data_IF_115051801051
#
_entry.id   IF_115051801051
#
_cell.length_a   1.000
_cell.length_b   1.000
_cell.length_c   1.000
_cell.angle_alpha   90.00
_cell.angle_beta   90.00
_cell.angle_gamma   90.00
#
_symmetry.space_group_name_H-M   'P 1'
#
loop_
_entity.id
_entity.type
_entity.pdbx_description
1 polymer ?
#
# COMPACT_ATOMS: atom_id res chain seq x y z
N UNK A 1 3.06 2.11 -13.16
CA UNK A 1 3.64 3.12 -12.58
C UNK A 1 5.05 2.30 -13.43
N UNK A 2 6.16 3.60 -13.74
CA UNK A 2 7.36 3.14 -14.31
C UNK A 2 8.70 2.30 -13.00
N UNK A 3 9.29 1.59 -13.71
CA UNK A 3 10.28 0.77 -13.23
C UNK A 3 11.55 1.66 -12.61
N UNK A 4 12.14 2.85 -13.25
CA UNK A 4 12.78 3.77 -12.62
C UNK A 4 12.52 5.26 -12.74
N UNK A 5 13.13 6.13 -12.26
CA UNK A 5 13.16 7.36 -12.10
C UNK A 5 13.43 7.80 -13.88
N UNK A 6 14.56 7.88 -13.88
CA UNK A 6 14.93 8.19 -16.02
C UNK A 6 13.36 8.27 -16.94
N UNK A 7 12.80 6.76 -16.50
CA UNK A 7 11.48 6.85 -17.05
C UNK A 7 10.46 7.88 -16.93
N UNK A 8 10.22 8.14 -15.37
CA UNK A 8 9.65 9.03 -15.35
C UNK A 8 9.81 10.10 -15.44
N UNK A 9 11.27 11.23 -15.37
CA UNK A 9 12.04 12.04 -15.69
C UNK A 9 11.38 12.39 -17.60
N UNK A 10 11.73 11.16 -18.00
CA UNK A 10 10.87 11.05 -19.57
C UNK A 10 9.83 10.99 -19.40
N UNK A 11 8.82 10.33 -19.03
CA UNK A 11 7.30 10.87 -18.88
C UNK A 11 7.17 12.75 -18.79
N UNK A 12 7.50 13.09 -17.65
CA UNK A 12 7.68 14.27 -17.66
C UNK A 12 8.06 15.22 -18.29
N UNK A 13 9.30 15.06 -19.07
CA UNK A 13 9.90 15.74 -19.90
C UNK A 13 8.58 15.87 -21.64
N UNK A 14 7.80 14.58 -21.62
CA UNK A 14 7.11 14.50 -22.88
C UNK A 14 6.19 15.35 -22.83
N UNK A 15 5.40 15.23 -21.43
CA UNK A 15 4.25 15.59 -20.90
C UNK A 15 3.74 17.53 -20.98
N UNK A 16 5.23 17.54 -20.21
CA UNK A 16 5.61 19.36 -20.41
C UNK A 16 5.90 19.79 -22.39
N UNK A 17 6.37 19.05 -22.80
CA UNK A 17 6.96 20.09 -23.95
C UNK A 17 5.34 19.59 -24.99
N UNK A 18 4.36 18.96 -25.10
CA UNK A 18 2.73 18.33 -25.30
C UNK A 18 2.30 19.19 -24.70
N UNK A 19 1.99 19.52 -23.43
CA UNK A 19 1.28 20.17 -22.73
C UNK A 19 0.20 18.98 -22.33
N UNK A 20 1.05 18.20 -22.06
CA UNK A 20 -0.48 17.03 -21.57
C UNK A 20 -0.68 16.73 -20.24
N UNK A 21 -1.30 16.50 -19.75
CA UNK A 21 -1.93 16.22 -18.89
C UNK A 21 -0.86 14.07 -17.93
N UNK A 22 -0.39 14.37 -17.40
CA UNK A 22 0.26 12.36 -16.80
C UNK A 22 -0.56 12.46 -15.49
N UNK A 23 -1.56 11.06 -15.45
CA UNK A 23 -1.96 10.84 -13.66
C UNK A 23 -1.36 9.91 -13.21
N UNK A 24 -1.46 9.17 -12.20
CA UNK A 24 -1.18 7.88 -11.79
C UNK A 24 -2.06 7.63 -10.96
N UNK A 25 -2.59 6.63 -11.41
CA UNK A 25 -4.34 5.63 -10.55
C UNK A 25 -4.11 5.15 -9.61
N UNK A 26 -3.91 5.79 -8.50
CA UNK A 26 -3.56 5.17 -7.14
C UNK A 26 -5.16 5.44 -6.32
N UNK A 27 -5.88 4.40 -6.71
CA UNK A 27 -7.18 3.63 -6.58
C UNK A 27 -7.31 4.15 -4.58
N UNK A 28 -6.62 3.57 -4.34
CA UNK A 28 -6.52 3.62 -2.78
C UNK A 28 -6.94 4.93 -2.30
N UNK A 29 -6.53 6.27 -3.01
CA UNK A 29 -6.80 7.24 -2.29
C UNK A 29 -8.06 7.71 -2.11
N UNK A 30 -8.63 6.91 -3.37
CA UNK A 30 -10.22 7.58 -3.28
C UNK A 30 -11.23 6.33 -2.33
N UNK A 31 -10.59 5.68 -1.66
CA UNK A 31 -11.66 4.62 -0.99
C UNK A 31 -11.98 5.37 -0.20
N UNK A 32 -13.48 5.30 0.65
CA UNK A 32 -13.82 5.92 1.50
C UNK A 32 -13.78 6.17 3.14
N UNK A 33 -13.22 4.71 3.29
CA UNK A 33 -12.46 4.78 5.02
C UNK A 33 -10.76 5.19 4.86
N UNK A 34 -10.17 5.35 3.59
CA UNK A 34 -8.80 5.46 3.61
C UNK A 34 -8.98 7.37 3.32
N UNK A 35 -10.13 7.64 2.87
CA UNK A 35 -10.34 9.50 2.92
C UNK A 35 -10.83 10.17 4.60
N UNK A 36 -11.44 8.70 4.45
CA UNK A 36 -11.94 9.28 6.69
C UNK A 36 -10.57 9.35 6.93
N UNK A 37 -9.88 8.45 6.98
CA UNK A 37 -8.25 8.25 8.01
C UNK A 37 -7.56 8.97 7.48
N UNK A 38 -7.82 10.18 6.08
CA UNK A 38 -6.82 11.09 5.82
C UNK A 38 -7.42 12.30 6.46
N UNK A 39 -8.67 12.53 6.82
CA UNK A 39 -9.25 13.52 7.62
C UNK A 39 -9.20 13.52 8.32
N UNK A 40 -9.20 12.55 9.10
CA UNK A 40 -8.90 12.15 10.52
C UNK A 40 -7.23 13.23 10.84
N UNK A 41 -6.51 12.45 10.76
CA UNK A 41 -5.19 12.74 10.40
C UNK A 41 -5.28 14.26 10.28
N UNK A 42 -5.16 14.91 9.11
CA UNK A 42 -5.63 16.18 8.98
C UNK A 42 -6.23 17.41 9.99
N UNK A 43 -7.51 16.64 10.56
CA UNK A 43 -7.67 17.27 11.77
C UNK A 43 -7.24 17.25 13.10
N UNK A 44 -6.02 16.25 13.05
CA UNK A 44 -5.01 16.23 14.29
C UNK A 44 -5.47 15.87 15.45
N UNK A 45 -6.61 14.85 15.27
CA UNK A 45 -7.12 14.08 16.31
C UNK A 45 -5.97 13.14 17.24
N UNK A 46 -4.89 12.85 16.49
CA UNK A 46 -4.16 11.97 17.22
C UNK A 46 -2.58 12.95 17.60
N UNK A 47 -3.09 14.08 17.86
CA UNK A 47 -1.61 14.87 17.91
C UNK A 47 -0.36 14.57 17.51
N UNK A 48 0.41 14.41 18.37
CA UNK A 48 1.77 14.32 17.21
C UNK A 48 1.82 12.67 17.31
N UNK A 49 2.34 12.17 16.24
CA UNK A 49 2.39 11.02 15.51
C UNK A 49 3.62 10.57 16.07
N UNK A 50 3.61 9.29 16.85
CA UNK A 50 5.07 8.67 17.17
C UNK A 50 5.51 7.46 16.22
N UNK A 51 4.35 6.66 15.91
CA UNK A 51 4.83 5.54 15.29
C UNK A 51 3.58 4.97 14.44
N UNK A 52 4.12 4.58 13.27
CA UNK A 52 3.23 4.02 11.71
C UNK A 52 3.31 2.75 10.99
N UNK A 53 2.79 1.40 11.46
CA UNK A 53 3.18 0.33 10.55
C UNK A 53 2.21 -0.05 9.69
N UNK A 54 2.24 -0.20 8.64
CA UNK A 54 1.84 -0.81 7.70
C UNK A 54 2.46 -2.60 7.61
N UNK A 55 1.48 -3.20 7.34
CA UNK A 55 1.71 -4.45 7.18
C UNK A 55 0.58 -5.22 6.06
N UNK A 56 0.98 -5.61 4.82
CA UNK A 56 0.44 -6.75 3.94
C UNK A 56 0.43 -7.36 3.28
N UNK A 57 -0.25 -8.38 3.78
CA UNK A 57 0.67 -9.81 4.16
C UNK A 57 -0.61 -10.51 3.34
N UNK A 58 -0.40 -10.67 2.10
CA UNK A 58 -1.16 -11.46 1.30
C UNK A 58 -0.76 -13.05 0.75
N UNK A 59 -1.27 -13.84 0.35
CA UNK A 59 -0.90 -15.55 0.26
C UNK A 59 -1.36 -15.88 -1.33
N UNK A 60 -1.56 -14.71 -1.63
CA UNK A 60 -2.11 -15.00 -3.78
C UNK A 60 -1.57 -15.60 -4.50
N UNK A 61 0.71 -15.75 -4.05
CA UNK A 61 1.20 -16.33 -4.65
C UNK A 61 2.23 -17.25 -4.02
N UNK A 62 1.64 -17.64 -2.74
CA UNK A 62 2.31 -18.72 -1.62
C UNK A 62 2.69 -20.13 -2.63
N UNK A 63 1.52 -20.35 -3.60
CA UNK A 63 1.64 -21.47 -4.79
C UNK A 63 3.04 -21.77 -5.66
N UNK A 64 3.99 -22.03 -5.21
CA UNK A 64 4.90 -22.33 -5.99
C UNK A 64 4.61 -23.35 -7.55
N UNK A 65 3.47 -23.67 -8.05
CA UNK A 65 3.14 -24.19 -9.23
C UNK A 65 2.70 -23.06 -9.95
N UNK A 66 2.20 -22.08 -9.29
CA UNK A 66 1.38 -21.00 -9.91
C UNK A 66 2.57 -20.85 -10.84
N UNK A 67 1.99 -20.65 -12.81
CA UNK A 67 2.72 -20.24 -13.47
C UNK A 67 3.38 -18.64 -13.46
N UNK A 68 4.83 -19.18 -13.90
CA UNK A 68 5.90 -17.91 -14.22
C UNK A 68 5.09 -17.21 -15.15
N UNK A 69 5.49 -15.82 -14.77
CA UNK A 69 5.12 -14.75 -15.76
C UNK A 69 5.53 -13.73 -15.47
N UNK A 70 5.37 -11.82 -16.12
CA UNK A 70 6.43 -11.05 -16.16
C UNK A 70 6.28 -10.84 -14.07
N UNK A 71 5.36 -10.81 -13.36
CA UNK A 71 5.42 -10.98 -11.97
C UNK A 71 6.59 -11.29 -11.46
N UNK A 72 7.48 -12.53 -12.09
CA UNK A 72 8.57 -12.99 -11.62
C UNK A 72 9.54 -12.79 -11.85
N UNK A 73 9.62 -11.45 -12.97
CA UNK A 73 10.93 -10.43 -13.12
C UNK A 73 11.27 -9.30 -12.14
N UNK A 74 12.39 -8.88 -11.73
CA UNK A 74 12.11 -8.01 -11.18
C UNK A 74 12.56 -6.74 -12.63
N UNK A 75 13.60 -6.69 -13.82
CA UNK A 75 13.30 -6.36 -14.53
C UNK A 75 12.00 -5.29 -15.42
N UNK A 76 11.02 -5.93 -14.99
CA UNK A 76 9.70 -5.53 -15.60
C UNK A 76 8.80 -5.18 -14.42
N UNK A 77 9.61 -4.90 -13.56
CA UNK A 77 8.44 -4.11 -12.39
C UNK A 77 7.80 -5.55 -11.65
N UNK A 78 8.22 -6.81 -11.63
CA UNK A 78 7.55 -7.57 -10.86
C UNK A 78 7.93 -7.58 -9.40
N UNK A 79 7.17 -8.67 -8.48
CA UNK A 79 7.46 -8.70 -7.24
C UNK A 79 6.80 -8.03 -6.04
N UNK A 80 6.87 -7.96 -5.21
CA UNK A 80 5.76 -7.52 -4.10
C UNK A 80 5.94 -5.99 -3.84
N UNK A 81 7.17 -4.97 -4.36
CA UNK A 81 7.34 -3.93 -4.80
C UNK A 81 6.43 -3.12 -5.71
N UNK A 82 6.55 -3.68 -6.36
CA UNK A 82 5.86 -3.55 -8.31
C UNK A 82 4.83 -3.71 -7.66
N UNK A 83 3.83 -4.65 -7.34
CA UNK A 83 2.72 -4.93 -6.91
C UNK A 83 2.01 -4.04 -5.84
N UNK A 84 2.22 -4.47 -4.85
CA UNK A 84 1.80 -3.54 -3.13
C UNK A 84 2.60 -3.05 -2.65
N UNK A 85 3.95 -2.11 -3.08
CA UNK A 85 4.83 -1.34 -2.38
C UNK A 85 4.55 0.01 -3.03
N UNK A 86 4.38 -0.26 -4.43
CA UNK A 86 3.93 1.17 -5.42
C UNK A 86 2.62 2.08 -4.49
N UNK A 87 2.14 1.51 -4.20
CA UNK A 87 0.50 1.54 -3.28
C UNK A 87 0.80 1.94 -2.02
N UNK A 88 1.78 1.18 -1.03
CA UNK A 88 2.00 1.28 0.08
C UNK A 88 2.99 2.73 0.52
N UNK A 89 3.59 3.13 -0.20
CA UNK A 89 4.44 4.12 -0.49
C UNK A 89 3.98 5.08 -0.68
N UNK A 90 3.30 5.18 -1.81
CA UNK A 90 2.30 6.37 -2.12
C UNK A 90 1.34 6.89 -0.77
N UNK A 91 0.59 5.67 -0.30
CA UNK A 91 -0.35 5.89 0.79
C UNK A 91 0.42 6.64 2.10
N UNK A 92 1.40 6.12 2.38
CA UNK A 92 2.48 6.82 3.45
C UNK A 92 2.81 7.99 3.31
N UNK A 93 3.26 8.23 1.86
CA UNK A 93 3.65 9.62 1.24
C UNK A 93 2.55 10.72 1.44
N UNK A 94 0.95 10.45 1.32
CA UNK A 94 0.14 11.32 1.23
C UNK A 94 -0.57 11.37 2.24
N UNK A 95 -0.71 9.94 3.26
CA UNK A 95 -0.95 10.40 4.98
C UNK A 95 -0.84 11.35 5.51
N UNK A 96 1.50 11.46 5.55
CA UNK A 96 2.14 11.74 6.44
C UNK A 96 2.96 12.89 6.21
N UNK A 97 3.09 12.69 4.69
CA UNK A 97 4.54 13.57 4.08
C UNK A 97 5.70 12.81 3.23
N UNK A 98 6.99 14.07 3.04
CA UNK A 98 7.80 13.06 2.50
C UNK A 98 8.66 12.17 3.33
N UNK A 99 8.73 10.48 2.39
CA UNK A 99 9.82 9.44 3.07
C UNK A 99 11.09 10.35 2.83
N UNK A 100 12.10 10.43 4.03
CA UNK A 100 13.14 11.27 3.98
C UNK A 100 14.21 10.05 3.76
N UNK A 101 14.84 8.82 4.89
CA UNK A 101 15.25 7.71 4.93
C UNK A 101 14.26 6.58 4.55
N UNK A 102 15.10 5.33 4.19
CA UNK A 102 14.91 3.92 4.13
C UNK A 102 15.64 3.31 4.20
N UNK A 103 15.68 2.14 4.87
CA UNK A 103 16.44 1.10 4.94
C UNK A 103 15.69 -0.14 4.94
N UNK A 104 15.87 -1.14 4.74
CA UNK A 104 15.04 -2.76 4.42
C UNK A 104 16.08 -4.21 3.95
N UNK A 105 15.04 -4.67 3.42
CA UNK A 105 15.65 -6.13 3.27
C UNK A 105 14.53 -6.49 2.14
N UNK A 106 14.93 -7.12 1.35
CA UNK A 106 14.01 -7.86 0.03
C UNK A 106 14.67 -9.38 0.14
N UNK A 107 13.55 -10.23 -0.16
CA UNK A 107 13.74 -11.67 0.15
C UNK A 107 12.97 -12.27 -0.90
N UNK A 108 13.50 -13.25 -1.99
CA UNK A 108 12.72 -14.22 -3.05
C UNK A 108 12.84 -15.64 -2.40
N UNK A 109 11.53 -15.83 -2.00
CA UNK A 109 11.61 -16.92 -1.14
C UNK A 109 10.82 -18.50 -1.95
N UNK A 110 9.59 -18.06 -3.39
CA UNK A 110 9.91 -18.96 -4.52
C UNK A 110 11.02 -18.95 -5.73
N UNK A 111 11.74 -19.28 -5.73
CA UNK A 111 13.07 -19.06 -6.27
C UNK A 111 12.49 -19.68 -8.09
N UNK A 112 11.59 -20.55 -8.36
CA UNK A 112 11.14 -21.50 -9.65
C UNK A 112 10.06 -20.92 -9.46
N UNK A 113 9.13 -20.96 -10.56
CA UNK A 113 7.74 -20.96 -11.11
C UNK A 113 8.22 -22.09 -12.51
N UNK A 114 6.62 -22.49 -12.76
CA UNK A 114 6.42 -23.66 -14.17
C UNK A 114 6.08 -22.87 -15.17
N UNK A 115 6.66 -22.74 -16.05
CA UNK A 115 6.22 -22.29 -17.41
C UNK A 115 4.80 -22.28 -17.62
N UNK A 116 3.91 -21.12 -18.35
CA UNK A 116 2.91 -21.56 -18.97
C UNK A 116 2.73 -22.99 -19.84
N UNK A 117 2.38 -23.99 -19.09
CA UNK A 117 1.44 -25.01 -19.81
C UNK A 117 2.52 -26.20 -19.58
N UNK A 118 3.70 -25.76 -18.93
CA UNK A 118 4.63 -26.95 -18.96
C UNK A 118 5.43 -27.34 -17.69
N UNK A 119 6.08 -28.30 -17.90
CA UNK A 119 6.55 -28.20 -16.42
C UNK A 119 8.19 -28.29 -16.29
N UNK A 120 8.52 -27.20 -17.43
CA UNK A 120 9.93 -26.17 -16.89
C UNK A 120 9.62 -25.31 -15.76
N UNK A 121 10.74 -24.92 -15.54
CA UNK A 121 11.22 -24.42 -13.96
C UNK A 121 12.19 -23.11 -14.68
N UNK A 122 10.88 -22.15 -14.35
CA UNK A 122 12.04 -20.85 -14.99
C UNK A 122 12.16 -20.32 -13.50
N UNK A 123 13.33 -19.46 -13.24
CA UNK A 123 13.91 -18.42 -11.93
C UNK A 123 12.84 -17.50 -11.97
N UNK A 124 12.48 -17.21 -10.56
CA UNK A 124 11.92 -15.66 -9.98
C UNK A 124 12.98 -14.75 -9.95
N UNK A 125 13.46 -13.28 -10.14
CA UNK A 125 14.18 -12.41 -9.91
C UNK A 125 14.05 -11.85 -8.97
N UNK A 126 12.44 -11.79 -9.01
CA UNK A 126 11.53 -10.82 -8.61
C UNK A 126 11.37 -10.76 -6.95
N UNK A 127 11.48 -10.42 -5.91
CA UNK A 127 11.21 -10.56 -4.67
C UNK A 127 9.46 -10.84 -4.03
N UNK A 128 9.50 -11.48 -2.94
CA UNK A 128 8.20 -12.19 -2.84
C UNK A 128 7.94 -11.48 -1.36
N UNK A 129 8.82 -10.92 -0.25
CA UNK A 129 9.02 -10.09 1.07
C UNK A 129 10.02 -8.94 1.03
N UNK A 130 9.10 -7.89 1.34
CA UNK A 130 9.88 -6.75 2.07
C UNK A 130 9.85 -6.10 3.20
N UNK A 131 10.71 -5.87 3.98
CA UNK A 131 10.54 -5.46 5.29
C UNK A 131 11.38 -3.90 5.24
N UNK A 132 10.75 -2.79 5.43
CA UNK A 132 11.10 -1.59 5.11
C UNK A 132 11.20 -0.59 6.78
N UNK A 133 12.12 0.47 7.26
CA UNK A 133 11.69 1.21 7.90
C UNK A 133 12.34 2.04 7.17
N UNK A 134 11.11 3.21 7.78
CA UNK A 134 10.98 4.68 6.94
C UNK A 134 10.76 5.65 7.77
N UNK A 135 11.83 6.62 7.75
CA UNK A 135 11.19 8.11 8.26
C UNK A 135 10.98 8.86 7.67
N UNK A 136 9.47 9.62 7.71
CA UNK A 136 8.72 10.52 6.86
C UNK A 136 8.62 11.55 8.01
N UNK A 137 9.22 12.57 7.23
CA UNK A 137 9.11 14.20 7.27
C UNK A 137 7.93 14.63 7.44
N UNK A 138 6.91 15.35 8.18
CA UNK A 138 5.89 15.86 8.45
C UNK A 138 5.84 17.20 8.04
N UNK A 139 4.75 17.74 7.65
CA UNK A 139 5.03 19.37 7.60
C UNK A 139 5.39 20.41 8.59
N UNK A 140 5.35 19.75 10.08
CA UNK A 140 5.86 20.25 11.39
C UNK A 140 7.40 19.96 11.55
N UNK A 141 8.00 19.97 10.51
CA UNK A 141 9.55 18.92 10.68
C UNK A 141 9.86 17.84 11.60
N UNK A 142 8.71 17.23 12.07
CA UNK A 142 9.23 16.10 12.95
C UNK A 142 9.31 15.13 12.00
N UNK A 143 9.84 13.94 12.33
CA UNK A 143 10.47 12.64 11.81
C UNK A 143 9.68 11.35 12.69
N UNK A 144 8.66 10.76 11.49
CA UNK A 144 8.00 9.87 12.07
C UNK A 144 8.31 8.94 11.59
N UNK A 145 8.41 7.93 12.33
CA UNK A 145 9.22 5.77 12.41
C UNK A 145 7.99 5.42 11.77
N UNK A 146 8.42 5.07 10.68
CA UNK A 146 7.24 4.14 10.05
C UNK A 146 7.63 2.49 9.60
N UNK A 147 7.19 1.39 9.87
CA UNK A 147 7.56 0.35 9.42
C UNK A 147 6.27 -0.30 8.62
N UNK A 148 6.99 -0.82 7.46
CA UNK A 148 6.38 -1.49 6.52
C UNK A 148 6.76 -2.87 6.21
N UNK A 149 5.98 -4.17 6.45
CA UNK A 149 5.63 -5.40 6.12
C UNK A 149 4.94 -5.74 4.68
N UNK A 150 5.64 -6.11 3.87
CA UNK A 150 4.74 -6.35 2.08
C UNK A 150 5.37 -7.82 1.86
N UNK A 151 4.09 -8.53 1.97
CA UNK A 151 4.05 -9.70 0.93
C UNK A 151 3.46 -10.87 0.62
N UNK A 152 3.26 -11.06 -0.75
CA UNK A 152 2.67 -12.14 -1.54
C UNK A 152 2.84 -13.41 -1.43
N UNK A 153 2.99 -13.91 -0.83
CA UNK A 153 3.17 -15.12 -0.08
C UNK A 153 3.16 -15.65 1.26
N UNK A 154 2.56 -14.71 2.13
CA UNK A 154 1.85 -15.02 3.46
C UNK A 154 0.81 -15.87 3.42
N UNK A 155 0.77 -17.10 3.26
CA UNK A 155 -0.60 -18.14 3.52
C UNK A 155 -1.50 -17.65 4.58
N UNK A 156 -2.46 -17.63 4.30
CA UNK A 156 -3.36 -17.03 5.15
C UNK A 156 -3.12 -15.99 5.85
N UNK A 157 -2.57 -14.95 5.00
CA UNK A 157 -1.73 -13.62 5.74
C UNK A 157 -3.28 -12.89 6.64
N UNK A 158 -2.89 -11.54 7.11
CA UNK A 158 -3.54 -11.20 7.66
C UNK A 158 -4.69 -10.14 6.75
N UNK A 159 -4.08 -9.83 5.53
CA UNK A 159 -4.42 -9.33 5.08
C UNK A 159 -3.53 -7.75 5.03
N UNK A 160 -4.10 -6.51 4.78
CA UNK A 160 -3.76 -5.00 4.59
C UNK A 160 -4.18 -4.53 6.27
N UNK A 161 -3.64 -3.97 7.13
CA UNK A 161 -3.12 -3.60 8.57
C UNK A 161 -2.30 -1.91 8.12
N UNK A 162 -3.07 -0.91 8.37
CA UNK A 162 -2.55 0.40 9.21
C UNK A 162 -2.71 0.84 10.03
N UNK A 163 -1.64 0.87 11.23
CA UNK A 163 -2.04 1.10 12.36
C UNK A 163 -0.92 2.47 12.71
N UNK A 164 -1.45 3.60 13.23
CA UNK A 164 -1.34 5.17 13.45
C UNK A 164 -1.00 5.40 14.42
N UNK A 165 -0.18 5.40 15.81
CA UNK A 165 -0.19 5.92 17.40
C UNK A 165 0.38 7.30 17.17
N UNK A 166 -0.38 7.58 17.75
CA UNK A 166 -0.23 9.69 18.31
C UNK A 166 -0.06 9.75 19.99
N UNK A 167 0.12 11.00 20.10
CA UNK A 167 -0.09 11.16 21.55
C UNK A 167 -1.21 11.67 22.16
N UNK A 168 -2.28 11.48 21.02
CA UNK A 168 -3.65 11.60 21.80
C UNK A 168 -4.86 10.33 21.00
N UNK A 169 -3.90 9.31 20.82
CA UNK A 169 -4.92 8.32 20.61
C UNK A 169 -4.32 7.56 18.95
N UNK A 170 -5.10 6.16 18.67
CA UNK A 170 -4.96 5.90 17.54
C UNK A 170 -6.00 5.47 16.62
N UNK A 171 -5.70 5.46 15.62
CA UNK A 171 -6.32 4.67 14.51
C UNK A 171 -5.60 3.73 13.77
N UNK A 172 -6.77 2.72 13.12
CA UNK A 172 -6.01 1.14 12.84
C UNK A 172 -7.19 1.15 11.82
N UNK A 173 -6.60 1.34 10.46
CA UNK A 173 -7.52 0.57 9.10
C UNK A 173 -6.73 -0.32 8.87
N UNK A 174 -8.15 -1.41 8.65
CA UNK A 174 -7.41 -2.85 8.38
C UNK A 174 -8.66 -3.58 7.60
N UNK A 175 -8.13 -4.49 6.67
CA UNK A 175 -9.02 -5.48 6.05
C UNK A 175 -8.74 -7.02 5.88
N UNK A 176 -9.51 -7.81 6.17
CA UNK A 176 -8.89 -9.13 6.21
C UNK A 176 -9.37 -9.94 4.48
N UNK A 177 -10.30 -8.92 4.25
CA UNK A 177 -11.14 -9.38 2.87
C UNK A 177 -10.33 -8.66 2.00
N UNK A 178 -9.43 -9.69 1.20
CA UNK A 178 -8.73 -9.45 0.16
C UNK A 178 -9.23 -9.33 -1.59
N UNK A 179 -10.71 -9.85 -1.56
CA UNK A 179 -11.81 -9.80 -2.88
C UNK A 179 -12.76 -8.53 -2.61
N UNK A 180 -12.81 -7.66 -1.90
CA UNK A 180 -13.26 -6.25 -1.62
C UNK A 180 -12.58 -5.21 -0.59
N UNK A 181 -11.68 -4.68 -1.22
CA UNK A 181 -10.65 -3.56 -1.19
C UNK A 181 -11.84 -2.29 -0.47
N UNK A 182 -13.14 -2.29 -0.98
CA UNK A 182 -13.93 -1.06 -0.74
C UNK A 182 -14.93 -1.38 0.53
N UNK A 183 -15.44 -2.51 0.50
CA UNK A 183 -16.33 -2.82 1.77
C UNK A 183 -15.64 -3.41 2.49
N UNK A 184 -14.67 -3.64 2.46
CA UNK A 184 -13.71 -5.14 3.19
C UNK A 184 -12.77 -4.48 4.48
N UNK A 185 -12.90 -2.70 4.58
CA UNK A 185 -12.13 -2.37 5.52
C UNK A 185 -12.91 -2.12 6.49
N UNK A 186 -12.50 -2.11 7.68
CA UNK A 186 -12.93 -1.21 8.79
C UNK A 186 -12.09 -0.22 9.45
N UNK A 187 -12.33 0.71 10.08
CA UNK A 187 -11.69 1.77 10.85
C UNK A 187 -11.94 1.94 12.27
N UNK A 188 -10.74 1.88 13.34
CA UNK A 188 -11.13 1.97 14.45
C UNK A 188 -10.50 3.09 15.22
N UNK A 189 -10.75 4.24 16.26
CA UNK A 189 -10.11 4.96 16.85
C UNK A 189 -10.04 4.51 18.28
N UNK A 190 -9.49 5.27 18.89
CA UNK A 190 -8.86 4.85 20.01
C UNK A 190 -8.57 5.96 20.92
N UNK A 191 -9.05 6.31 21.60
CA UNK A 191 -8.47 7.92 22.42
C UNK A 191 -7.87 7.55 23.63
N UNK A 192 -6.70 9.07 23.91
CA UNK A 192 -6.48 8.33 25.94
C UNK A 192 -7.40 7.71 27.13
N UNK A 193 -8.60 7.64 26.69
CA UNK A 193 -9.22 7.00 27.81
C UNK A 193 -9.55 5.63 27.39
N UNK A 194 -8.95 5.04 26.58
CA UNK A 194 -9.02 3.43 25.95
C UNK A 194 -10.27 3.18 25.50
N UNK A 195 -11.08 4.48 24.77
CA UNK A 195 -12.45 4.27 24.52
C UNK A 195 -12.58 3.65 22.83
N UNK A 196 -12.30 2.18 22.52
CA UNK A 196 -12.44 1.96 20.68
C UNK A 196 -13.74 2.15 20.67
N UNK A 197 -13.77 3.11 19.29
CA UNK A 197 -14.57 3.36 18.37
C UNK A 197 -14.44 2.56 16.84
N UNK A 198 -15.45 2.00 16.48
CA UNK A 198 -15.73 1.76 15.14
C UNK A 198 -16.09 2.66 14.74
N UNK A 199 -15.56 3.40 13.63
CA UNK A 199 -15.30 4.54 12.39
C UNK A 199 -16.49 3.83 11.21
N UNK A 200 -16.88 5.19 10.74
CA UNK A 200 -17.57 4.55 9.48
C UNK A 200 -17.35 5.62 8.73
N UNK A 201 -17.30 5.98 7.01
CA UNK A 201 -16.93 7.09 6.44
C UNK A 201 -18.05 8.06 6.37
N UNK A 202 -17.61 9.49 6.39
CA UNK A 202 -18.62 10.25 6.05
C UNK A 202 -18.91 10.19 4.51
N UNK A 203 -20.37 10.42 4.99
CA UNK A 203 -21.68 9.76 3.86
C UNK A 203 -20.59 10.83 2.12
N UNK A 204 -19.96 11.59 2.31
CA UNK A 204 -19.67 12.66 1.13
C UNK A 204 -18.53 11.46 0.65
N UNK A 205 -17.46 10.57 1.02
CA UNK A 205 -17.08 9.60 0.48
C UNK A 205 -18.04 8.56 0.08
N UNK A 206 -19.10 7.96 0.41
CA UNK A 206 -19.25 6.90 0.15
C UNK A 206 -19.82 7.04 -1.53
N UNK A 207 -19.49 5.97 -2.39
CA UNK A 207 -20.31 5.87 -4.04
C UNK A 207 -21.19 4.40 -3.67
N UNK A 208 -21.54 4.24 -4.83
CA UNK A 208 -22.77 3.12 -5.10
C UNK A 208 -21.98 2.20 -5.76
N UNK A 209 -21.53 0.69 -4.93
CA UNK A 209 -20.85 -0.25 -5.77
C UNK A 209 -21.48 -0.80 -6.87
N UNK A 210 -20.62 -0.64 -7.86
CA UNK A 210 -21.43 -1.02 -9.37
C UNK A 210 -20.77 -2.57 -10.25
N UNK A 211 -19.64 -2.49 -9.50
CA UNK A 211 -18.79 -3.82 -9.50
C UNK A 211 -18.38 -4.83 -8.59
N UNK A 212 -18.36 -5.89 -8.89
CA UNK A 212 -17.55 -7.29 -8.36
C UNK A 212 -16.11 -6.46 -7.36
N UNK A 213 -15.56 -6.19 -8.34
CA UNK A 213 -14.14 -5.31 -7.56
C UNK A 213 -14.57 -4.28 -6.91
N UNK A 214 -14.25 -3.78 -6.13
CA UNK A 214 -14.49 -2.59 -5.12
C UNK A 214 -13.69 -1.33 -5.27
N UNK A 215 -12.59 -1.63 -6.30
CA UNK A 215 -11.27 -0.79 -6.50
C UNK A 215 -11.96 -0.06 -8.13
N UNK A 216 -12.73 -0.67 -8.41
CA UNK A 216 -13.22 0.17 -9.75
C UNK A 216 -14.24 1.46 -9.80
N UNK A 217 -14.75 1.34 -8.94
CA UNK A 217 -15.76 2.13 -8.33
C UNK A 217 -15.41 3.42 -7.99
N UNK A 218 -14.34 3.79 -7.39
CA UNK A 218 -13.38 4.93 -6.83
C UNK A 218 -12.54 5.69 -7.99
N UNK A 219 -12.47 5.00 -9.05
CA UNK A 219 -11.70 5.13 -10.57
C UNK A 219 -12.76 5.91 -11.19
#
# INVERSE_FOLDING_TARGET
>A
VSISSSEIEELQRISLINNLSVCVDFEYRAVPLFLQTKKLIDENILGDIYLVKLDWLMGSRSDPKRSWNWYSLEEKGGGVIGALGTHAFDMLNWFFGESINVSGKLATSIKKRPLPNSSDLNDVTSEDVCFANIEISNYSSNLIPCQVSLSSISKNGRGFSLEIYGSEGSLILKSENQKDYVHGFNLKYSNNENKIQNLTADSSFNFEKTWTDGRIAPV
#
